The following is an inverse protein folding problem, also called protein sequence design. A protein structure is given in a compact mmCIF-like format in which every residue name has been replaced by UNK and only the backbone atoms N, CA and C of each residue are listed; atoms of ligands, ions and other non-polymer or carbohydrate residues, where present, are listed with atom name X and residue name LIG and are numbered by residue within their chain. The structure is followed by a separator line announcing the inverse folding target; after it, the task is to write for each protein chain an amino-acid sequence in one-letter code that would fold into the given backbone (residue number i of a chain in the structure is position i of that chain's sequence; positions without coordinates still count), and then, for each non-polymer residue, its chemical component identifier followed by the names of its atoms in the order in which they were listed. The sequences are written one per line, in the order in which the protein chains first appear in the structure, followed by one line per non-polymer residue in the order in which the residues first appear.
data_IF_213838218288
#
_entry.id   IF_213838218288
#
_cell.length_a   1.000
_cell.length_b   1.000
_cell.length_c   1.000
_cell.angle_alpha   90.00
_cell.angle_beta   90.00
_cell.angle_gamma   90.00
#
_symmetry.space_group_name_H-M   'P 1'
#
loop_
_entity.id
_entity.type
_entity.pdbx_description
1 polymer ?
#
# COMPACT_ATOMS: atom_id res chain seq x y z
N UNK A 1 25.76 12.94 76.93
CA UNK A 1 25.39 11.12 76.73
C UNK A 1 24.38 11.10 75.53
N UNK A 2 25.34 10.90 74.35
CA UNK A 2 24.66 10.77 72.66
C UNK A 2 25.32 9.59 71.83
N UNK A 3 24.70 8.60 72.04
CA UNK A 3 25.12 7.61 71.01
C UNK A 3 25.02 7.70 69.94
N UNK A 4 25.76 7.02 69.27
CA UNK A 4 25.76 7.47 67.30
C UNK A 4 25.58 5.97 67.16
N UNK A 5 24.08 5.98 66.34
CA UNK A 5 23.59 5.25 65.80
C UNK A 5 24.54 4.90 64.25
N UNK A 6 25.47 3.91 63.92
CA UNK A 6 26.02 4.05 62.69
C UNK A 6 24.47 3.46 61.60
N UNK A 7 24.62 4.07 60.46
CA UNK A 7 23.84 3.41 59.23
C UNK A 7 24.35 2.90 58.64
N UNK A 8 24.50 1.46 58.57
CA UNK A 8 25.28 0.64 57.09
C UNK A 8 24.52 0.39 56.23
N UNK A 9 24.53 1.09 54.84
CA UNK A 9 23.92 1.16 53.79
C UNK A 9 24.58 -0.06 52.94
N UNK A 10 23.43 -1.28 53.10
CA UNK A 10 23.55 -2.04 51.71
C UNK A 10 23.46 -1.49 50.49
N UNK A 11 24.61 -1.28 49.65
CA UNK A 11 24.67 -1.45 48.29
C UNK A 11 24.24 -2.82 47.76
N UNK A 12 22.64 -3.01 47.62
CA UNK A 12 22.42 -4.03 46.36
C UNK A 12 22.87 -3.34 45.34
N UNK A 13 23.97 -4.34 44.28
CA UNK A 13 24.43 -4.43 43.04
C UNK A 13 23.02 -4.72 42.02
N UNK A 14 22.33 -4.26 41.24
CA UNK A 14 21.84 -4.82 40.55
C UNK A 14 22.25 -5.06 39.14
N UNK A 15 22.63 -6.59 39.12
CA UNK A 15 23.48 -7.03 38.03
C UNK A 15 22.12 -7.20 37.15
N UNK A 16 22.11 -6.06 36.00
CA UNK A 16 20.99 -5.73 34.60
C UNK A 16 21.59 -7.05 33.79
N UNK A 17 21.10 -8.07 33.98
CA UNK A 17 21.74 -8.92 32.55
C UNK A 17 21.17 -7.92 31.47
N UNK A 18 22.20 -7.37 30.34
CA UNK A 18 21.76 -7.33 28.94
C UNK A 18 20.77 -8.67 28.41
N UNK A 19 19.59 -8.57 28.20
CA UNK A 19 19.34 -9.88 27.92
C UNK A 19 19.05 -8.88 26.00
N UNK A 20 20.00 -9.41 25.44
CA UNK A 20 20.13 -9.15 23.66
C UNK A 20 18.89 -9.43 23.31
N UNK A 21 18.03 -8.01 22.69
CA UNK A 21 16.99 -8.14 22.09
C UNK A 21 16.74 -8.74 20.94
N UNK A 22 15.94 -10.22 21.02
CA UNK A 22 16.26 -10.82 19.79
C UNK A 22 14.74 -10.55 18.89
N UNK A 23 15.04 -10.34 17.68
CA UNK A 23 14.04 -9.75 16.31
C UNK A 23 12.79 -11.22 16.36
N UNK A 24 11.52 -10.36 16.47
CA UNK A 24 10.65 -11.82 16.68
C UNK A 24 10.59 -12.54 14.93
N UNK A 25 9.89 -13.45 15.10
CA UNK A 25 9.75 -13.71 13.84
C UNK A 25 9.38 -12.55 12.69
N UNK A 26 9.11 -12.65 11.60
CA UNK A 26 8.89 -11.89 10.13
C UNK A 26 9.57 -10.20 10.55
N UNK A 27 10.39 -9.92 12.10
CA UNK A 27 11.07 -8.82 11.74
C UNK A 27 12.08 -8.44 11.12
N UNK A 28 12.67 -7.31 10.94
CA UNK A 28 13.85 -7.12 10.16
C UNK A 28 14.57 -7.57 11.37
N UNK A 29 15.92 -8.23 10.36
CA UNK A 29 17.17 -8.23 11.20
C UNK A 29 18.59 -7.99 10.69
N UNK A 30 18.61 -7.34 9.50
CA UNK A 30 19.96 -6.77 8.66
C UNK A 30 19.49 -5.97 7.54
N UNK A 31 20.08 -5.74 6.95
CA UNK A 31 20.49 -4.67 5.61
C UNK A 31 21.15 -3.19 5.70
N UNK A 32 21.51 -2.49 4.73
CA UNK A 32 22.22 -1.58 4.48
C UNK A 32 21.54 -0.68 5.16
N UNK A 33 22.40 0.06 6.16
CA UNK A 33 21.63 1.33 7.40
C UNK A 33 20.68 0.39 8.43
N UNK A 34 20.61 -0.44 8.49
CA UNK A 34 20.30 -1.36 9.84
C UNK A 34 20.88 -1.14 11.12
N UNK A 35 20.57 -0.55 11.86
CA UNK A 35 20.96 -0.40 13.44
C UNK A 35 20.22 -1.49 14.58
N UNK A 36 19.60 -2.07 14.10
CA UNK A 36 18.80 -2.87 14.96
C UNK A 36 19.70 -3.96 15.57
N UNK A 37 18.56 -4.73 16.19
CA UNK A 37 19.28 -6.78 16.43
C UNK A 37 19.53 -7.46 15.35
N UNK A 38 20.47 -8.11 15.06
CA UNK A 38 20.45 -9.05 13.74
C UNK A 38 19.73 -10.33 14.13
N UNK A 39 20.00 -10.67 15.44
CA UNK A 39 19.69 -11.74 15.92
C UNK A 39 17.98 -12.31 16.17
N UNK A 40 17.60 -13.05 15.13
CA UNK A 40 16.23 -13.60 15.43
C UNK A 40 16.27 -14.50 16.59
N UNK A 41 14.44 -13.98 17.20
CA UNK A 41 14.34 -15.42 18.27
C UNK A 41 14.28 -17.18 17.79
N UNK A 42 14.55 -18.09 18.75
CA UNK A 42 14.59 -18.89 18.45
C UNK A 42 13.33 -19.85 17.77
N UNK A 43 13.60 -20.29 16.56
CA UNK A 43 12.96 -21.19 15.65
C UNK A 43 12.87 -20.37 14.42
N UNK A 44 13.36 -18.95 14.10
CA UNK A 44 13.38 -18.09 12.97
C UNK A 44 15.31 -17.76 13.03
N UNK A 45 15.47 -17.82 11.18
CA UNK A 45 16.48 -17.69 11.04
C UNK A 45 16.51 -15.88 9.91
N UNK A 46 17.49 -15.01 10.48
CA UNK A 46 17.76 -14.16 9.49
C UNK A 46 18.23 -14.22 8.10
N UNK A 47 17.08 -14.04 6.89
CA UNK A 47 16.86 -14.37 6.01
C UNK A 47 17.09 -13.07 5.08
N UNK A 48 18.20 -13.26 4.12
CA UNK A 48 18.36 -12.15 3.42
C UNK A 48 17.32 -12.24 2.36
N UNK A 49 16.94 -10.95 1.75
CA UNK A 49 15.74 -10.70 0.83
C UNK A 49 16.54 -10.17 -0.06
N UNK A 50 16.93 -8.82 -0.01
CA UNK A 50 17.79 -7.67 -0.62
C UNK A 50 18.89 -6.70 0.24
N UNK A 51 20.26 -5.86 -0.48
CA UNK A 51 20.80 -5.22 0.52
C UNK A 51 20.22 -4.34 1.34
N UNK A 52 19.17 -4.03 1.56
CA UNK A 52 18.89 -3.20 2.44
C UNK A 52 17.76 -4.06 3.53
N UNK A 53 17.24 -4.99 3.48
CA UNK A 53 16.56 -5.72 4.30
C UNK A 53 16.86 -7.16 3.94
N UNK A 54 17.17 -7.32 5.34
CA UNK A 54 17.08 -9.18 5.77
C UNK A 54 15.63 -9.24 6.80
N UNK A 55 15.04 -10.30 7.00
CA UNK A 55 13.96 -10.74 7.23
C UNK A 55 14.16 -11.95 8.44
N UNK A 56 13.29 -12.33 9.70
CA UNK A 56 13.61 -13.01 10.43
C UNK A 56 12.31 -13.99 10.16
N UNK A 57 12.84 -15.13 8.91
CA UNK A 57 11.91 -16.25 8.31
C UNK A 57 11.73 -17.40 9.68
N UNK A 58 10.84 -18.58 9.93
CA UNK A 58 10.45 -19.55 10.63
C UNK A 58 11.36 -20.75 9.87
N UNK A 59 12.47 -21.14 10.65
CA UNK A 59 13.16 -22.01 10.04
C UNK A 59 14.29 -22.26 11.14
N UNK A 60 14.91 -24.04 10.99
CA UNK A 60 16.04 -23.80 11.49
C UNK A 60 17.96 -24.04 11.15
N UNK A 61 18.21 -22.85 11.87
CA UNK A 61 19.49 -22.40 11.07
C UNK A 61 20.33 -24.16 10.88
N UNK A 62 20.55 -24.59 9.26
CA UNK A 62 21.10 -25.85 9.00
C UNK A 62 22.43 -24.97 8.87
N UNK A 63 23.59 -25.52 9.86
CA UNK A 63 25.08 -24.93 9.66
C UNK A 63 25.54 -26.32 8.35
N UNK A 64 25.49 -25.43 6.91
CA UNK A 64 26.15 -26.21 6.18
C UNK A 64 27.33 -25.25 6.26
N UNK A 65 28.31 -25.50 5.65
CA UNK A 65 29.69 -25.28 5.50
C UNK A 65 29.60 -24.72 4.24
N UNK A 66 30.66 -23.36 4.24
CA UNK A 66 30.71 -22.14 3.08
C UNK A 66 31.49 -22.98 1.97
N UNK A 67 30.55 -23.51 1.55
CA UNK A 67 31.16 -23.96 0.10
C UNK A 67 31.00 -22.74 -1.31
N UNK A 68 32.24 -22.28 -1.60
CA UNK A 68 32.30 -21.16 -2.63
C UNK A 68 31.68 -22.03 -4.23
N UNK A 69 30.62 -21.95 -4.41
CA UNK A 69 30.04 -22.52 -5.62
C UNK A 69 29.79 -20.84 -6.05
N UNK A 70 30.76 -20.95 -7.21
CA UNK A 70 30.65 -20.02 -7.99
C UNK A 70 29.05 -20.25 -8.66
N UNK A 71 28.43 -19.50 -8.70
CA UNK A 71 26.57 -19.61 -9.15
C UNK A 71 27.26 -19.07 -10.90
N UNK A 72 26.88 -19.83 -11.03
CA UNK A 72 27.02 -19.55 -13.35
C UNK A 72 25.36 -18.60 -13.09
N UNK A 73 25.94 -17.45 -13.19
CA UNK A 73 24.69 -17.04 -13.91
C UNK A 73 23.45 -17.30 -14.71
N UNK A 74 22.49 -18.12 -14.28
CA UNK A 74 21.60 -18.23 -15.03
C UNK A 74 21.17 -17.29 -16.20
N UNK A 75 21.36 -17.61 -17.61
CA UNK A 75 21.37 -16.70 -19.00
C UNK A 75 20.11 -15.55 -18.21
N UNK A 76 20.57 -14.30 -18.94
CA UNK A 76 19.79 -13.06 -18.93
C UNK A 76 18.13 -13.05 -19.41
N UNK A 77 17.10 -12.86 -18.57
CA UNK A 77 15.59 -13.06 -18.94
C UNK A 77 15.44 -12.31 -20.15
N UNK A 78 15.34 -12.82 -21.34
CA UNK A 78 15.60 -11.87 -22.33
C UNK A 78 14.45 -10.95 -22.03
N UNK A 79 15.32 -9.54 -22.64
CA UNK A 79 14.42 -8.29 -22.41
C UNK A 79 13.43 -8.14 -23.37
N UNK A 80 12.11 -7.96 -23.10
CA UNK A 80 10.57 -8.18 -23.69
C UNK A 80 10.80 -7.24 -24.96
N UNK A 81 10.96 -7.17 -26.15
CA UNK A 81 10.78 -6.56 -27.27
C UNK A 81 9.72 -5.30 -26.66
N UNK A 82 10.27 -3.93 -27.15
CA UNK A 82 9.24 -2.70 -26.98
C UNK A 82 8.88 -2.31 -25.61
N UNK A 83 9.79 -2.65 -25.07
CA UNK A 83 10.05 -2.19 -23.59
C UNK A 83 10.56 -0.73 -23.46
N UNK A 84 11.84 -1.08 -24.43
CA UNK A 84 12.64 0.68 -24.70
C UNK A 84 11.59 1.67 -24.89
N UNK A 85 10.37 1.76 -25.25
CA UNK A 85 9.25 2.99 -25.60
C UNK A 85 8.10 2.68 -24.23
N UNK A 86 8.41 1.97 -23.54
CA UNK A 86 7.10 1.77 -22.30
C UNK A 86 7.60 2.84 -21.20
N UNK A 87 6.50 3.54 -20.66
CA UNK A 87 6.06 4.32 -19.32
C UNK A 87 5.75 2.95 -18.36
N UNK A 88 6.01 3.35 -17.14
CA UNK A 88 6.21 2.21 -16.08
C UNK A 88 4.98 2.78 -15.02
N UNK A 89 4.09 1.83 -14.59
CA UNK A 89 2.86 2.93 -13.63
C UNK A 89 3.38 1.94 -12.45
N UNK A 90 3.59 1.97 -11.20
CA UNK A 90 3.55 1.53 -9.98
C UNK A 90 2.70 2.43 -9.09
N UNK A 91 1.51 1.32 -9.46
CA UNK A 91 0.68 1.49 -8.61
C UNK A 91 0.13 0.37 -7.10
N UNK A 92 -0.39 1.52 -5.87
CA UNK A 92 -0.43 0.89 -4.55
C UNK A 92 -1.87 1.25 -3.96
N UNK A 93 -2.07 0.65 -3.10
CA UNK A 93 -3.31 0.79 -2.55
C UNK A 93 -4.18 -0.33 -1.97
N UNK A 94 -5.30 -0.64 -2.12
CA UNK A 94 -6.37 -1.61 -1.14
C UNK A 94 -7.54 -2.17 -2.86
N UNK A 95 -8.44 -2.62 -2.03
CA UNK A 95 -9.42 -3.53 -2.42
C UNK A 95 -10.14 -2.42 -3.89
N UNK A 96 -9.72 -1.30 -4.01
CA UNK A 96 -10.50 -0.23 -5.20
C UNK A 96 -9.26 -0.72 -6.13
N UNK A 97 -7.85 -0.59 -6.39
CA UNK A 97 -6.98 -1.20 -7.34
C UNK A 97 -6.57 -2.03 -7.49
N UNK A 98 -6.62 -2.86 -6.82
CA UNK A 98 -6.27 -4.82 -6.68
C UNK A 98 -6.52 -4.77 -8.14
N UNK A 99 -5.82 -5.96 -8.82
CA UNK A 99 -5.94 -6.67 -9.73
C UNK A 99 -5.51 -8.39 -9.32
N UNK A 100 -4.75 -8.44 -8.11
CA UNK A 100 -4.11 -9.72 -7.69
C UNK A 100 -2.78 -9.77 -8.58
N UNK A 101 -2.27 -8.76 -8.86
CA UNK A 101 -0.80 -8.97 -9.34
C UNK A 101 0.09 -9.91 -8.16
N UNK A 102 1.03 -10.14 -8.72
CA UNK A 102 2.03 -11.11 -7.51
C UNK A 102 3.66 -10.57 -8.19
N UNK A 103 4.69 -10.74 -7.66
CA UNK A 103 5.90 -10.37 -7.89
C UNK A 103 6.47 -11.38 -8.45
N UNK A 104 5.92 -12.98 -8.48
CA UNK A 104 6.22 -14.38 -8.71
C UNK A 104 5.99 -14.62 -10.04
N UNK A 105 4.67 -14.09 -10.59
CA UNK A 105 4.25 -14.95 -11.37
C UNK A 105 4.74 -13.45 -12.70
N UNK A 106 4.10 -13.93 -14.04
CA UNK A 106 4.09 -12.97 -15.36
C UNK A 106 4.25 -11.44 -14.92
N UNK A 107 5.05 -10.45 -15.49
CA UNK A 107 5.37 -9.14 -15.27
C UNK A 107 4.61 -8.44 -16.53
N UNK A 108 4.09 -7.33 -15.88
CA UNK A 108 3.97 -6.49 -17.16
C UNK A 108 4.50 -6.09 -18.40
N UNK A 109 4.51 -6.37 -19.66
CA UNK A 109 5.09 -6.45 -20.92
C UNK A 109 3.95 -6.14 -21.74
N UNK A 110 4.94 -5.69 -22.74
CA UNK A 110 3.84 -4.65 -24.37
C UNK A 110 2.80 -6.58 -24.57
N UNK A 111 1.63 -5.81 -24.82
CA UNK A 111 1.18 -7.20 -25.10
C UNK A 111 0.49 -7.55 -23.74
N UNK A 112 0.51 -7.67 -22.76
CA UNK A 112 0.04 -7.96 -21.56
C UNK A 112 0.57 -6.61 -20.63
N UNK A 113 0.00 -5.59 -20.69
CA UNK A 113 0.53 -4.55 -19.89
C UNK A 113 0.13 -4.34 -18.20
N UNK A 114 -0.58 -5.35 -17.66
CA UNK A 114 -0.90 -5.49 -16.20
C UNK A 114 -0.01 -6.55 -15.91
N UNK A 115 0.42 -7.64 -16.16
CA UNK A 115 1.21 -8.70 -15.99
C UNK A 115 0.26 -9.77 -15.93
N UNK A 116 0.42 -10.53 -14.14
CA UNK A 116 -0.76 -11.51 -13.93
C UNK A 116 -2.12 -10.54 -12.91
N UNK A 117 -2.56 -11.44 -12.37
CA UNK A 117 -3.15 -12.74 -13.24
C UNK A 117 -3.82 -11.98 -14.36
N UNK A 118 -4.16 -12.81 -15.68
CA UNK A 118 -5.00 -12.29 -17.03
C UNK A 118 -5.91 -11.24 -16.71
N UNK A 119 -6.22 -10.21 -17.57
CA UNK A 119 -6.72 -9.37 -17.48
C UNK A 119 -8.42 -9.54 -17.04
N UNK A 120 -9.41 -8.91 -16.20
CA UNK A 120 -8.88 -7.76 -15.93
C UNK A 120 -8.47 -8.37 -14.21
N UNK A 121 -8.26 -9.43 -14.18
CA UNK A 121 -7.58 -10.15 -12.74
C UNK A 121 -8.45 -10.40 -11.85
N UNK A 122 -8.22 -10.44 -10.46
CA UNK A 122 -9.08 -10.34 -9.45
C UNK A 122 -9.29 -9.02 -8.65
N UNK A 123 -9.87 -8.43 -9.21
CA UNK A 123 -10.62 -7.47 -8.59
C UNK A 123 -11.83 -7.42 -7.53
N UNK A 124 -12.11 -6.25 -7.36
CA UNK A 124 -13.22 -6.72 -6.01
C UNK A 124 -14.70 -7.10 -6.66
N UNK A 125 -14.81 -6.09 -7.07
CA UNK A 125 -16.29 -6.45 -8.07
C UNK A 125 -16.22 -7.23 -9.32
N UNK A 126 -15.42 -8.30 -9.77
CA UNK A 126 -15.07 -8.93 -10.95
C UNK A 126 -14.94 -8.55 -12.64
N UNK A 127 -15.01 -7.39 -12.37
CA UNK A 127 -14.88 -6.69 -13.69
C UNK A 127 -13.91 -5.86 -13.65
N UNK A 128 -13.13 -4.95 -14.94
CA UNK A 128 -12.37 -3.80 -14.87
C UNK A 128 -12.74 -2.90 -13.12
N UNK A 129 -11.68 -2.45 -12.89
CA UNK A 129 -10.98 -1.15 -11.73
C UNK A 129 -10.90 0.19 -12.55
N UNK A 130 -10.53 0.97 -12.22
CA UNK A 130 -9.95 2.43 -12.60
C UNK A 130 -8.82 1.87 -13.11
N UNK A 131 -7.51 1.10 -12.51
CA UNK A 131 -6.34 0.78 -12.59
C UNK A 131 -6.08 0.16 -14.01
N UNK A 132 -7.30 -1.40 -14.35
CA UNK A 132 -7.40 -1.45 -15.21
C UNK A 132 -7.82 -0.96 -16.68
N UNK A 133 -8.95 0.30 -16.37
CA UNK A 133 -9.27 1.29 -17.79
C UNK A 133 -7.67 2.42 -18.15
N UNK A 134 -7.35 2.78 -16.92
CA UNK A 134 -6.56 3.51 -17.47
C UNK A 134 -5.05 3.11 -17.67
N UNK A 135 -4.62 1.74 -17.42
CA UNK A 135 -3.50 1.27 -18.19
C UNK A 135 -4.47 0.78 -20.02
N UNK A 136 -5.25 0.12 -20.34
CA UNK A 136 -5.76 -0.22 -21.36
C UNK A 136 -6.93 0.62 -22.21
N UNK A 137 -7.12 1.44 -21.87
CA UNK A 137 -8.24 2.32 -23.00
C UNK A 137 -8.02 4.04 -22.44
N UNK A 138 -7.88 4.36 -21.30
CA UNK A 138 -7.29 5.88 -21.45
C UNK A 138 -5.93 6.28 -21.54
N UNK A 139 -4.96 5.35 -21.37
CA UNK A 139 -3.54 5.52 -22.19
C UNK A 139 -3.01 6.04 -23.33
N UNK A 140 -2.03 7.37 -22.97
CA UNK A 140 -1.47 7.65 -24.05
C UNK A 140 -0.39 7.43 -24.44
N UNK A 141 0.14 6.33 -24.31
CA UNK A 141 0.93 5.77 -24.68
C UNK A 141 1.40 4.06 -24.41
N UNK A 142 2.36 3.22 -24.56
CA UNK A 142 2.58 1.92 -23.82
C UNK A 142 2.51 2.32 -22.09
N UNK A 143 1.85 1.71 -21.33
CA UNK A 143 1.95 1.88 -20.35
C UNK A 143 1.70 0.45 -19.40
N UNK A 144 3.15 0.15 -18.63
CA UNK A 144 3.09 -1.19 -17.71
C UNK A 144 2.67 -1.24 -16.31
N UNK A 145 1.92 -1.00 -16.39
CA UNK A 145 1.33 -1.50 -14.64
C UNK A 145 1.67 -2.66 -13.64
N UNK A 146 2.79 -2.00 -12.64
CA UNK A 146 3.16 -2.81 -11.76
C UNK A 146 1.87 -2.16 -10.77
N UNK A 147 1.26 -3.42 -10.57
CA UNK A 147 -0.28 -3.24 -9.17
C UNK A 147 -0.20 -3.72 -7.73
N UNK A 148 0.96 -3.56 -7.12
CA UNK A 148 1.07 -4.15 -5.67
C UNK A 148 -0.49 -3.62 -4.59
N UNK A 149 -1.52 -2.92 -5.40
CA UNK A 149 -2.47 -2.86 -4.50
C UNK A 149 -2.80 -4.36 -4.21
N UNK A 150 -3.23 -4.66 -2.52
CA UNK A 150 -3.89 -5.70 -2.13
C UNK A 150 -5.48 -5.61 -1.46
N UNK A 151 -6.35 -6.30 -1.71
CA UNK A 151 -7.48 -6.13 -0.69
C UNK A 151 -7.22 -6.18 0.58
N UNK A 152 -8.12 -5.70 1.08
CA UNK A 152 -7.80 -5.34 2.68
C UNK A 152 -7.08 -4.56 2.86
N UNK A 153 -5.96 -4.08 2.71
CA UNK A 153 -4.52 -3.24 2.62
C UNK A 153 -4.50 -2.21 3.91
N UNK A 154 -4.09 -2.13 5.07
CA UNK A 154 -4.21 -0.78 5.76
C UNK A 154 -2.76 -0.24 5.65
N UNK A 155 -2.67 0.78 5.61
CA UNK A 155 -1.04 1.54 5.58
C UNK A 155 0.15 0.58 6.25
N UNK A 156 -0.42 0.98 7.53
CA UNK A 156 0.29 0.28 8.45
C UNK A 156 -0.06 -1.16 9.18
N UNK A 157 0.23 -2.28 9.47
CA UNK A 157 -0.75 -3.45 9.86
C UNK A 157 -0.55 -3.25 11.42
N UNK A 158 0.78 -2.56 11.76
CA UNK A 158 0.73 -2.25 13.47
C UNK A 158 -0.12 -1.21 13.73
N UNK A 159 -0.12 -0.04 13.46
CA UNK A 159 -1.31 0.56 13.73
C UNK A 159 -2.64 0.86 13.53
N UNK A 160 -3.26 0.05 12.32
CA UNK A 160 -4.72 -0.84 12.30
C UNK A 160 -4.17 -2.12 11.22
N UNK A 161 -4.91 -3.02 12.47
CA UNK A 161 -4.41 -4.28 11.74
C UNK A 161 -5.48 -4.71 10.41
N UNK A 162 -5.29 -5.46 9.37
CA UNK A 162 -6.11 -5.62 8.49
C UNK A 162 -6.92 -6.87 8.75
N UNK A 163 -7.77 -7.21 8.10
CA UNK A 163 -8.78 -8.13 8.61
C UNK A 163 -8.16 -9.75 8.28
N UNK A 164 -6.95 -9.53 8.03
CA UNK A 164 -6.42 -11.16 7.84
C UNK A 164 -5.00 -10.64 7.96
N UNK A 165 -4.42 -11.44 8.92
CA UNK A 165 -2.68 -11.24 8.86
C UNK A 165 -1.85 -11.27 7.67
N UNK A 166 -2.56 -11.73 6.70
CA UNK A 166 -1.75 -12.02 5.35
C UNK A 166 -2.34 -11.51 4.04
N UNK A 167 -3.09 -9.84 4.76
CA UNK A 167 -3.08 -8.90 3.81
C UNK A 167 -1.60 -8.20 3.76
N UNK A 168 -1.44 -7.68 2.57
CA UNK A 168 -0.41 -6.69 2.46
C UNK A 168 -0.79 -5.40 2.80
N UNK A 169 -0.30 -4.63 3.50
CA UNK A 169 -0.15 -3.20 3.86
C UNK A 169 0.34 -2.81 2.91
N UNK A 170 0.10 -1.25 2.84
CA UNK A 170 0.51 -0.07 1.77
C UNK A 170 2.46 -0.41 2.20
N UNK A 171 3.04 -0.78 3.56
CA UNK A 171 4.23 -0.51 3.28
C UNK A 171 4.48 -2.08 2.92
N UNK A 172 3.88 -3.25 3.53
CA UNK A 172 4.38 -4.36 2.50
C UNK A 172 4.12 -4.71 1.35
N UNK A 173 3.78 -3.43 0.51
CA UNK A 173 3.55 -3.38 -1.20
C UNK A 173 4.94 -2.41 -1.92
N UNK A 174 5.02 -1.59 -1.08
CA UNK A 174 6.14 -0.68 -1.23
C UNK A 174 7.57 -1.72 -0.83
N UNK A 175 7.24 -2.41 -0.20
CA UNK A 175 8.66 -3.55 0.14
C UNK A 175 8.94 -4.50 -1.20
N UNK A 176 7.64 -5.37 -1.90
CA UNK A 176 7.43 -5.63 -2.61
C UNK A 176 8.10 -4.86 -4.30
N UNK A 177 8.04 -3.68 -4.52
CA UNK A 177 8.44 -2.98 -5.28
C UNK A 177 9.84 -2.31 -4.83
N UNK A 178 10.32 -2.64 -3.70
CA UNK A 178 12.02 -2.01 -3.77
C UNK A 178 12.42 -3.27 -3.90
N UNK A 179 11.68 -4.67 -3.65
CA UNK A 179 12.55 -5.94 -3.96
C UNK A 179 12.19 -6.29 -5.78
N UNK A 180 11.36 -5.59 -6.38
CA UNK A 180 11.17 -6.06 -7.79
C UNK A 180 11.38 -5.06 -9.14
N UNK A 181 11.26 -3.97 -8.23
CA UNK A 181 11.13 -2.78 -9.32
C UNK A 181 12.60 -1.90 -8.94
N UNK A 182 12.72 -1.43 -7.94
CA UNK A 182 13.25 -0.02 -7.24
C UNK A 182 14.43 -0.07 -8.42
N UNK A 183 15.49 -1.56 -7.91
CA UNK A 183 16.56 -1.40 -8.40
C UNK A 183 16.96 -0.98 -10.59
N UNK A 184 15.46 -0.88 -11.00
CA UNK A 184 15.40 -0.33 -12.31
C UNK A 184 16.10 -1.34 -13.44
N UNK A 185 15.47 -2.99 -12.82
CA UNK A 185 15.87 -4.01 -14.16
C UNK A 185 15.40 -3.98 -14.88
N UNK A 186 16.36 -5.10 -16.17
CA UNK A 186 15.93 -4.67 -17.48
C UNK A 186 14.62 -4.93 -18.41
N UNK A 187 13.99 -5.40 -17.46
CA UNK A 187 12.12 -5.68 -17.53
C UNK A 187 12.07 -4.78 -16.93
N UNK A 188 12.14 -3.94 -16.28
CA UNK A 188 11.49 -2.53 -15.86
C UNK A 188 12.42 -1.19 -15.88
N UNK A 189 13.45 -1.14 -16.98
CA UNK A 189 14.33 0.40 -17.10
C UNK A 189 13.79 1.67 -16.48
N UNK A 190 13.11 1.69 -15.64
CA UNK A 190 12.38 3.03 -15.85
C UNK A 190 13.18 4.26 -14.89
N UNK A 191 12.56 5.51 -15.48
CA UNK A 191 13.50 6.55 -15.27
C UNK A 191 12.45 7.70 -14.40
N UNK A 192 12.43 8.73 -13.91
CA UNK A 192 12.05 9.50 -13.44
C UNK A 192 11.10 10.24 -14.56
N UNK A 193 11.40 10.52 -15.75
CA UNK A 193 10.88 10.96 -16.84
C UNK A 193 9.44 10.03 -17.76
N UNK A 194 9.84 8.34 -16.91
CA UNK A 194 8.47 7.74 -17.86
C UNK A 194 8.31 7.00 -16.37
N UNK A 195 8.54 7.71 -15.60
CA UNK A 195 7.36 6.67 -14.47
C UNK A 195 6.45 7.49 -13.41
N UNK A 196 5.81 6.82 -12.96
CA UNK A 196 3.94 6.71 -12.64
C UNK A 196 4.07 6.14 -11.50
N UNK A 197 3.83 7.13 -10.13
CA UNK A 197 3.64 5.85 -8.67
C UNK A 197 2.37 7.03 -8.03
N UNK A 198 1.16 6.16 -8.24
CA UNK A 198 -0.16 6.28 -7.25
C UNK A 198 -0.50 5.64 -6.86
N UNK A 199 -0.68 6.16 -5.36
CA UNK A 199 -1.29 5.13 -4.11
C UNK A 199 -2.69 5.59 -3.90
N UNK A 200 -4.13 4.59 -3.39
CA UNK A 200 -5.60 4.72 -3.22
C UNK A 200 -5.60 3.82 -2.50
N UNK A 201 -5.30 4.13 -1.10
CA UNK A 201 -5.35 3.63 0.61
C UNK A 201 -6.20 4.37 1.52
N UNK A 202 -6.28 3.60 2.49
CA UNK A 202 -6.82 4.02 3.81
C UNK A 202 -8.12 3.21 3.87
N UNK A 203 -9.25 2.97 3.47
CA UNK A 203 -10.34 2.45 4.13
C UNK A 203 -10.68 1.71 4.73
N UNK A 204 -8.90 0.63 4.84
CA UNK A 204 -9.43 -0.10 5.97
C UNK A 204 -9.03 0.42 7.43
N UNK A 205 -7.66 1.12 7.39
CA UNK A 205 -7.53 1.90 7.98
C UNK A 205 -8.34 2.64 9.22
N UNK A 206 -9.61 3.45 8.51
CA UNK A 206 -10.61 4.06 8.86
C UNK A 206 -11.66 2.89 9.35
N UNK A 207 -12.04 2.49 8.56
CA UNK A 207 -13.11 1.09 8.84
C UNK A 207 -12.72 0.42 10.02
N UNK A 208 -11.52 -0.04 10.36
CA UNK A 208 -10.81 -0.76 11.73
C UNK A 208 -10.53 0.23 12.71
N UNK A 209 -10.67 1.45 12.64
CA UNK A 209 -9.87 2.41 13.53
C UNK A 209 -11.33 3.13 14.30
N UNK A 210 -12.25 3.60 13.43
CA UNK A 210 -12.86 5.57 13.38
C UNK A 210 -13.65 5.19 15.14
N UNK A 211 -14.33 3.83 15.32
CA UNK A 211 -14.77 3.59 16.41
C UNK A 211 -13.68 3.08 18.31
N UNK A 212 -12.60 3.57 17.92
CA UNK A 212 -11.50 3.24 18.88
C UNK A 212 -11.95 4.42 19.81
N UNK A 213 -11.03 4.52 21.15
CA UNK A 213 -11.23 5.48 21.86
C UNK A 213 -9.89 6.31 21.70
N UNK A 214 -10.15 7.63 22.30
CA UNK A 214 -8.92 8.22 22.12
C UNK A 214 -8.94 9.51 20.77
N UNK A 215 -7.92 10.43 21.20
CA UNK A 215 -8.52 11.18 19.99
C UNK A 215 -8.02 11.20 18.27
N UNK A 216 -9.16 10.99 18.16
CA UNK A 216 -9.05 10.21 16.54
C UNK A 216 -8.66 11.49 15.26
N UNK A 217 -8.41 12.42 15.48
CA UNK A 217 -7.93 13.55 14.86
C UNK A 217 -5.95 13.58 14.84
N UNK A 218 -5.95 13.42 16.11
CA UNK A 218 -4.50 13.44 16.34
C UNK A 218 -4.08 11.85 16.31
N UNK A 219 -4.62 10.40 16.01
CA UNK A 219 -4.15 9.15 15.09
C UNK A 219 -4.46 9.48 13.92
N UNK A 220 -5.36 10.49 13.25
CA UNK A 220 -5.17 10.55 11.65
C UNK A 220 -3.85 11.31 11.35
N UNK A 221 -3.21 12.13 12.11
CA UNK A 221 -1.87 12.82 11.69
C UNK A 221 -0.61 11.43 12.01
N UNK A 222 -0.50 10.38 12.86
CA UNK A 222 -0.02 9.21 13.05
C UNK A 222 -0.68 8.26 11.40
N UNK A 223 -1.64 8.14 11.63
CA UNK A 223 -1.77 6.99 10.30
C UNK A 223 -1.53 8.12 8.86
N UNK A 224 -1.63 9.33 8.74
CA UNK A 224 -1.02 10.77 7.65
C UNK A 224 0.81 10.21 8.07
N UNK A 225 0.84 10.47 9.07
CA UNK A 225 2.38 9.78 8.97
C UNK A 225 3.18 8.02 8.25
N UNK A 226 1.90 7.26 8.07
CA UNK A 226 1.95 6.44 7.81
C UNK A 226 0.88 6.20 7.15
N UNK A 227 0.24 6.82 6.35
CA UNK A 227 -0.37 7.27 5.12
C UNK A 227 -1.88 6.73 5.65
N UNK A 228 -2.72 7.55 4.43
CA UNK A 228 -4.04 7.74 4.19
C UNK A 228 -5.14 6.51 3.97
N UNK A 229 -6.33 7.27 4.79
CA UNK A 229 -7.49 6.47 4.44
C UNK A 229 -9.02 6.47 4.01
N UNK A 230 -9.94 5.38 4.25
CA UNK A 230 -10.77 4.90 3.41
C UNK A 230 -12.13 5.02 4.02
N UNK A 231 -13.22 4.56 3.41
CA UNK A 231 -14.31 4.90 3.83
C UNK A 231 -14.96 3.46 3.25
N UNK A 232 -16.14 2.97 3.91
CA UNK A 232 -17.20 2.96 3.56
C UNK A 232 -18.21 1.68 3.85
N UNK A 233 -18.45 0.79 4.56
CA UNK A 233 -19.18 0.21 4.41
C UNK A 233 -20.37 0.13 5.27
N UNK A 234 -20.44 1.41 5.97
CA UNK A 234 -21.34 1.21 7.36
C UNK A 234 -22.69 2.14 7.64
N UNK A 235 -22.82 2.74 6.20
CA UNK A 235 -23.73 3.83 5.93
C UNK A 235 -25.38 3.34 5.53
N UNK A 236 -25.47 2.15 5.55
CA UNK A 236 -26.87 1.46 5.88
C UNK A 236 -27.23 0.51 7.32
N UNK A 237 -26.16 0.58 7.95
CA UNK A 237 -26.16 -0.21 9.35
C UNK A 237 -25.52 0.74 10.68
N UNK A 238 -25.06 1.52 10.61
CA UNK A 238 -24.82 2.71 11.20
C UNK A 238 -25.87 3.90 12.29
N UNK A 239 -25.40 3.71 12.91
CA UNK A 239 -25.97 5.06 14.15
C UNK A 239 -25.33 6.67 13.61
N UNK A 240 -26.82 7.36 13.62
CA UNK A 240 -26.23 9.04 12.97
C UNK A 240 -24.99 9.70 13.45
N UNK A 241 -25.17 8.92 14.59
CA UNK A 241 -23.60 9.52 15.29
C UNK A 241 -22.26 9.28 14.83
N UNK A 242 -22.64 7.80 14.99
CA UNK A 242 -21.00 7.01 13.76
C UNK A 242 -21.12 7.74 12.52
N UNK A 243 -21.70 8.12 11.67
CA UNK A 243 -22.02 8.21 10.09
C UNK A 243 -21.55 9.97 10.89
N UNK A 244 -22.25 10.62 11.89
CA UNK A 244 -21.53 12.45 11.38
C UNK A 244 -20.08 11.68 12.15
N UNK A 245 -19.55 11.29 12.82
CA UNK A 245 -18.20 10.92 13.66
C UNK A 245 -17.41 10.84 12.22
N UNK A 246 -17.49 9.42 11.58
CA UNK A 246 -17.26 9.05 10.33
C UNK A 246 -17.07 10.29 9.45
N UNK A 247 -18.33 10.83 9.25
CA UNK A 247 -18.00 11.54 7.93
C UNK A 247 -16.93 13.26 8.13
N UNK A 248 -16.56 13.39 9.98
CA UNK A 248 -15.86 14.37 10.34
C UNK A 248 -14.21 14.06 10.29
N UNK A 249 -14.11 12.80 10.56
CA UNK A 249 -12.95 12.74 10.55
C UNK A 249 -12.42 12.24 9.34
N UNK A 250 -13.25 11.92 8.16
CA UNK A 250 -12.76 11.83 6.64
C UNK A 250 -12.27 13.32 5.99
N UNK A 251 -12.76 14.32 6.31
CA UNK A 251 -12.96 15.36 5.79
C UNK A 251 -11.74 15.98 6.40
N UNK A 252 -11.43 15.74 7.63
CA UNK A 252 -10.07 16.42 8.05
C UNK A 252 -8.98 15.81 7.59
N UNK A 253 -8.65 14.32 7.31
CA UNK A 253 -8.19 13.50 6.61
C UNK A 253 -7.83 13.71 5.50
N UNK A 254 -8.39 13.85 4.44
CA UNK A 254 -8.57 14.65 3.08
C UNK A 254 -8.04 16.10 2.83
N UNK A 255 -8.32 16.67 3.72
CA UNK A 255 -7.50 18.27 3.87
C UNK A 255 -6.16 18.52 4.61
N UNK A 256 -5.73 17.10 5.32
CA UNK A 256 -4.82 17.08 5.34
C UNK A 256 -3.44 16.62 4.71
N UNK A 257 -4.38 15.48 3.87
CA UNK A 257 -3.01 15.26 2.71
C UNK A 257 -2.98 16.14 1.69
N UNK A 258 -3.93 16.79 1.16
CA UNK A 258 -3.88 17.97 0.57
C UNK A 258 -2.59 19.28 0.66
N UNK A 259 -2.95 19.22 1.91
CA UNK A 259 -1.36 19.69 2.47
C UNK A 259 -0.05 19.37 2.46
N UNK A 260 -0.33 17.92 2.62
CA UNK A 260 1.17 17.38 2.87
C UNK A 260 1.24 17.02 1.54
N UNK A 261 0.61 16.85 0.29
CA UNK A 261 1.18 16.89 -0.89
C UNK A 261 1.83 17.74 -1.26
N UNK A 262 1.17 19.14 -1.11
CA UNK A 262 1.75 19.88 -1.72
C UNK A 262 3.42 20.42 -0.94
N UNK A 263 3.08 20.26 0.39
CA UNK A 263 4.86 20.51 1.31
C UNK A 263 5.54 19.47 0.65
N UNK A 264 4.83 18.03 0.33
CA UNK A 264 6.17 17.12 0.21
C UNK A 264 6.87 17.74 -1.11
N UNK A 265 5.80 18.28 -2.76
CA UNK A 265 6.59 18.99 -3.75
C UNK A 265 7.35 19.71 -3.98
N UNK A 266 7.07 21.12 -2.81
CA UNK A 266 7.76 21.97 -2.26
C UNK A 266 9.37 21.99 -1.55
N UNK A 267 9.24 20.61 -1.23
CA UNK A 267 10.16 20.65 -0.22
C UNK A 267 11.49 19.59 -1.27
N UNK A 268 10.93 18.54 -2.68
CA UNK A 268 11.57 18.14 -3.31
C UNK A 268 11.65 18.48 -4.97
N UNK A 269 12.68 18.74 -4.69
CA UNK A 269 13.05 19.53 -6.40
C UNK A 269 13.18 18.56 -7.43
N UNK A 270 12.50 18.88 -8.44
CA UNK A 270 12.18 17.84 -9.51
C UNK A 270 11.23 16.29 -9.10
N UNK A 271 10.41 16.68 -8.09
CA UNK A 271 9.34 16.04 -7.85
C UNK A 271 8.28 16.66 -8.20
N UNK A 272 7.07 16.04 -9.36
CA UNK A 272 5.86 16.38 -9.32
C UNK A 272 5.09 15.73 -8.54
N UNK A 273 3.58 16.68 -7.98
CA UNK A 273 2.41 15.58 -7.43
C UNK A 273 1.73 16.04 -8.20
N UNK A 274 0.31 14.76 -8.08
CA UNK A 274 -1.05 15.13 -8.77
C UNK A 274 -1.49 14.81 -7.44
N UNK A 275 -2.68 14.96 -7.14
CA UNK A 275 -3.82 15.05 -6.10
C UNK A 275 -5.53 14.91 -7.21
N UNK A 276 -6.12 13.47 -7.08
CA UNK A 276 -6.72 13.32 -7.97
C UNK A 276 -8.17 13.30 -6.07
N UNK A 277 -9.25 14.09 -6.59
CA UNK A 277 -10.18 13.75 -5.28
C UNK A 277 -10.91 13.37 -5.87
N UNK A 278 -11.19 11.98 -4.85
CA UNK A 278 -12.08 10.62 -5.06
C UNK A 278 -12.99 11.00 -4.50
N UNK A 279 -13.33 12.10 -3.39
CA UNK A 279 -14.31 12.21 -2.40
C UNK A 279 -15.23 13.20 -3.42
N UNK A 280 -14.65 14.06 -3.66
CA UNK A 280 -15.29 15.16 -4.80
C UNK A 280 -16.24 14.34 -5.92
N UNK A 281 -15.63 13.34 -6.71
CA UNK A 281 -16.17 12.63 -7.60
C UNK A 281 -16.81 11.66 -7.31
N UNK A 282 -16.48 10.60 -5.77
CA UNK A 282 -17.96 9.69 -5.55
C UNK A 282 -19.25 10.79 -5.00
N UNK A 283 -18.88 12.29 -4.66
CA UNK A 283 -20.13 12.98 -4.18
C UNK A 283 -20.60 13.64 -5.33
N UNK A 284 -19.97 13.92 -6.04
CA UNK A 284 -20.70 14.14 -7.58
C UNK A 284 -21.69 13.16 -8.55
N UNK A 285 -21.40 12.25 -8.14
CA UNK A 285 -21.91 10.96 -8.80
C UNK A 285 -23.50 10.34 -7.70
N UNK A 286 -22.82 10.47 -6.88
CA UNK A 286 -24.16 10.03 -5.63
C UNK A 286 -25.07 10.92 -5.83
N UNK A 287 -24.35 12.40 -5.61
CA UNK A 287 -25.59 13.90 -5.54
C UNK A 287 -26.88 13.63 -6.99
N UNK A 288 -26.03 12.95 -7.78
CA UNK A 288 -27.14 12.79 -9.07
C UNK A 288 -27.03 11.49 -9.28
N UNK A 289 -27.07 10.62 -9.24
CA UNK A 289 -26.36 9.33 -9.71
C UNK A 289 -27.09 8.77 -11.42
N UNK A 290 -28.27 9.37 -11.56
CA UNK A 290 -29.13 9.38 -12.87
C UNK A 290 -28.35 10.08 -14.39
N UNK A 291 -27.89 10.49 -13.54
CA UNK A 291 -26.84 11.78 -14.63
C UNK A 291 -25.42 10.70 -15.25
N UNK A 292 -25.34 9.78 -14.44
CA UNK A 292 -24.26 9.25 -14.56
C UNK A 292 -24.80 7.73 -15.21
N UNK A 293 -25.81 7.30 -15.54
CA UNK A 293 -26.63 6.05 -16.02
C UNK A 293 -27.16 5.00 -14.98
N UNK A 294 -26.57 5.09 -13.40
CA UNK A 294 -27.31 4.53 -12.28
C UNK A 294 -28.74 5.11 -11.67
N UNK A 295 -29.14 3.82 -11.40
CA UNK A 295 -30.47 3.88 -11.17
C UNK A 295 -30.84 4.62 -9.95
N UNK A 296 -29.67 4.73 -9.28
CA UNK A 296 -29.63 5.17 -7.59
C UNK A 296 -28.42 4.95 -7.06
N UNK A 297 -28.63 5.49 -5.95
CA UNK A 297 -27.13 5.86 -5.04
C UNK A 297 -26.34 4.66 -3.85
N UNK A 298 -27.96 4.00 -4.19
CA UNK A 298 -27.82 2.44 -2.60
C UNK A 298 -28.15 1.19 -3.69
N UNK A 299 -28.28 0.97 -4.55
CA UNK A 299 -28.70 -0.45 -5.38
C UNK A 299 -26.89 -1.03 -5.52
N UNK A 300 -26.86 -1.70 -5.48
CA UNK A 300 -25.62 -3.17 -5.57
C UNK A 300 -25.77 -4.00 -6.13
N UNK A 301 -25.10 -5.20 -7.15
CA UNK A 301 -25.30 -5.97 -7.62
C UNK A 301 -24.65 -6.12 -8.94
N UNK A 302 -25.07 -7.04 -10.17
CA UNK A 302 -24.90 -7.48 -10.96
C UNK A 302 -24.78 -6.73 -12.11
N UNK A 303 -26.26 -5.70 -12.02
CA UNK A 303 -26.88 -5.23 -13.06
C UNK A 303 -25.74 -3.88 -13.14
N UNK A 304 -25.79 -3.58 -14.78
CA UNK A 304 -24.48 -3.22 -15.01
C UNK A 304 -25.09 -1.52 -14.94
N UNK A 305 -26.12 -1.18 -14.53
CA UNK A 305 -26.42 0.46 -14.09
C UNK A 305 -27.04 0.61 -12.06
N UNK A 306 -26.12 -0.42 -11.35
CA UNK A 306 -26.04 -0.61 -10.42
C UNK A 306 -24.84 0.29 -10.12
N UNK A 307 -24.98 1.58 -8.79
CA UNK A 307 -23.62 2.00 -8.65
C UNK A 307 -22.98 1.30 -7.69
N UNK A 308 -23.19 0.48 -6.90
CA UNK A 308 -22.47 -0.32 -5.81
C UNK A 308 -22.01 -2.12 -6.84
N UNK A 309 -21.35 -2.32 -7.43
CA UNK A 309 -20.77 -3.62 -7.35
C UNK A 309 -21.26 -4.84 -6.50
N UNK A 310 -20.93 -4.28 -4.98
CA UNK A 310 -21.17 -4.78 -3.91
C UNK A 310 -21.72 -4.14 -2.61
N UNK A 311 -21.98 -4.33 -1.45
CA UNK A 311 -22.24 -3.60 -0.23
C UNK A 311 -21.26 -2.59 0.28
N UNK A 312 -20.11 -2.77 -0.53
CA UNK A 312 -18.76 -1.57 -0.26
C UNK A 312 -18.05 -1.58 -1.13
N UNK A 313 -18.20 -1.78 -2.70
CA UNK A 313 -16.73 -1.18 -3.71
C UNK A 313 -18.01 -0.60 -4.59
N UNK A 314 -17.79 0.22 -5.29
CA UNK A 314 -18.36 1.05 -6.76
C UNK A 314 -18.02 -0.11 -7.54
N UNK A 315 -19.42 -0.11 -8.64
CA UNK A 315 -19.33 -1.03 -9.85
C UNK A 315 -18.22 -0.27 -10.71
N UNK A 316 -18.38 -1.84 -11.98
CA UNK A 316 -16.83 -1.25 -12.82
C UNK A 316 -17.45 -0.21 -13.70
N UNK A 317 -18.84 0.26 -13.51
CA UNK A 317 -19.37 1.19 -14.43
C UNK A 317 -18.80 2.66 -13.81
N UNK A 318 -18.53 2.70 -12.32
CA UNK A 318 -18.48 3.83 -11.27
C UNK A 318 -16.59 4.06 -11.71
N UNK A 319 -15.99 2.77 -11.49
CA UNK A 319 -14.82 2.76 -11.73
C UNK A 319 -14.38 3.24 -12.97
N UNK A 320 -15.11 3.01 -13.89
CA UNK A 320 -14.54 3.20 -15.68
C UNK A 320 -14.58 5.03 -15.54
N UNK A 321 -15.83 6.02 -14.50
CA UNK A 321 -15.63 7.23 -14.53
C UNK A 321 -14.62 7.55 -13.71
N UNK A 322 -13.96 6.79 -12.59
CA UNK A 322 -13.20 7.17 -11.85
C UNK A 322 -11.53 7.39 -12.32
N UNK A 323 -11.47 6.30 -13.36
CA UNK A 323 -10.69 6.50 -14.67
C UNK A 323 -10.18 7.97 -15.15
N UNK A 324 -11.55 7.90 -16.12
CA UNK A 324 -11.41 9.20 -16.46
C UNK A 324 -11.46 10.34 -15.74
N UNK A 325 -11.51 10.82 -14.59
CA UNK A 325 -10.88 11.53 -13.47
C UNK A 325 -9.51 11.65 -13.34
N UNK A 326 -9.26 10.66 -13.11
CA UNK A 326 -7.21 10.33 -12.87
C UNK A 326 -7.21 10.39 -14.24
N UNK A 327 -7.05 10.26 -15.17
CA UNK A 327 -6.96 10.68 -16.91
C UNK A 327 -6.76 11.87 -17.10
N UNK A 328 -7.98 12.61 -16.98
CA UNK A 328 -8.26 14.36 -16.50
C UNK A 328 -7.30 15.03 -15.84
N UNK A 329 -7.23 14.61 -14.77
CA UNK A 329 -5.62 14.47 -13.77
C UNK A 329 -4.26 14.95 -14.40
N UNK A 330 -3.99 13.91 -15.32
CA UNK A 330 -2.90 13.74 -16.12
C UNK A 330 -2.73 14.19 -17.44
N UNK A 331 -3.77 14.66 -17.58
CA UNK A 331 -4.24 15.63 -19.60
C UNK A 331 -2.76 16.12 -20.25
N UNK A 332 -1.67 16.88 -19.03
CA UNK A 332 -1.03 17.44 -19.69
C UNK A 332 0.77 16.45 -19.78
N UNK A 333 0.26 15.35 -19.56
CA UNK A 333 1.42 14.40 -18.70
C UNK A 333 1.37 13.35 -20.28
N UNK A 334 2.01 12.59 -20.80
CA UNK A 334 2.37 11.03 -21.05
C UNK A 334 1.68 9.89 -20.90
N UNK A 335 1.08 10.30 -19.80
CA UNK A 335 0.17 9.17 -18.83
C UNK A 335 -1.21 8.95 -19.86
#
# INVERSE_FOLDING_TARGET
MFSKIGLAALASVVLVRCVTAQQPVWAQCGGIGWTGETTCVAGAVCTYQNDWYSQCLPGTATTAPATTTTSTSTAPTSVPSGIENANFWFSFGDSYTQTGFTTTDAIPVPGNPLGNPPYPGYTAVGGTNWIDVDTTVYNKSLVLTYNYAYGGATINASLVAPYEPTVLSLIDQVNEFLGQAADKPATAPWTSENALFSVWIGINDIGNSYYQSGDRDAFSDVLLDSYFGQVQQLMLAQSADAQALEKTVIAGYNSKLAARAQSFAAANAGVTTWLWDSNAAFTKVLDDPTAYGFVDNTSYGDNTNDFWGNNYHSSSAAQTIWGQGVAAVLNDTIW
#
